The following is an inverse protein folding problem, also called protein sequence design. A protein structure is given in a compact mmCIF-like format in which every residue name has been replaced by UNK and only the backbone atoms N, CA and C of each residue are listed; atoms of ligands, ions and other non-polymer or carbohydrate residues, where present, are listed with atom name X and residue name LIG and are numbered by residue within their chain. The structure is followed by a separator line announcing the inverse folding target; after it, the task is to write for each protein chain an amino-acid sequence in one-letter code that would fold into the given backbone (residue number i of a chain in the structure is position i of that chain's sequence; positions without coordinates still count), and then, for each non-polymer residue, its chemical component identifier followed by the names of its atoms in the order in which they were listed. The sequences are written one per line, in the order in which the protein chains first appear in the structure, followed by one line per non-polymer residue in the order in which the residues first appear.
data_IF_334614831567
#
_entry.id   IF_334614831567
#
_cell.length_a   1.000
_cell.length_b   1.000
_cell.length_c   1.000
_cell.angle_alpha   90.00
_cell.angle_beta   90.00
_cell.angle_gamma   90.00
#
_symmetry.space_group_name_H-M   'P 1'
#
loop_
_entity.id
_entity.type
_entity.pdbx_description
1 polymer ?
#
# COMPACT_ATOMS: atom_id res chain seq x y z
N UNK A 1 -6.19 9.46 10.77
CA UNK A 1 -4.80 9.45 11.00
C UNK A 1 -3.32 9.64 10.44
N UNK A 2 -3.59 8.79 9.17
CA UNK A 2 -2.62 8.57 8.33
C UNK A 2 -2.17 9.90 7.74
N UNK A 3 -3.04 10.41 6.97
CA UNK A 3 -2.95 12.20 6.42
C UNK A 3 -1.96 12.95 7.41
N UNK A 4 -2.51 12.83 8.87
CA UNK A 4 -1.62 13.84 9.57
C UNK A 4 0.01 13.21 9.61
N UNK A 5 0.52 12.06 9.50
CA UNK A 5 1.26 11.49 9.78
C UNK A 5 2.38 12.01 8.16
N UNK A 6 1.62 11.91 7.10
CA UNK A 6 2.16 12.24 5.85
C UNK A 6 2.39 13.59 5.50
N UNK A 7 2.13 14.65 6.53
CA UNK A 7 2.95 15.52 7.33
C UNK A 7 4.42 15.47 7.34
N UNK A 8 4.40 14.84 8.34
CA UNK A 8 5.61 14.66 9.01
C UNK A 8 6.74 13.74 8.28
N UNK A 9 6.12 12.94 7.43
CA UNK A 9 6.93 12.20 6.31
C UNK A 9 5.95 12.51 4.73
N UNK A 10 6.82 13.36 4.20
CA UNK A 10 6.06 13.86 3.07
C UNK A 10 6.95 12.69 1.86
N UNK A 11 7.82 11.94 2.10
CA UNK A 11 8.45 11.08 1.24
C UNK A 11 7.09 10.04 0.83
N UNK A 12 6.69 9.64 1.83
CA UNK A 12 5.99 8.45 1.77
C UNK A 12 4.48 8.68 1.00
N UNK A 13 4.15 9.94 0.86
CA UNK A 13 3.32 10.74 0.04
C UNK A 13 3.75 11.18 -1.55
N UNK A 14 4.74 10.98 -1.82
CA UNK A 14 5.72 10.85 -3.39
C UNK A 14 5.49 9.68 -3.95
N UNK A 15 6.27 10.12 -5.11
CA UNK A 15 6.31 8.81 -6.52
C UNK A 15 7.55 8.51 -6.86
N UNK A 16 8.19 7.57 -7.21
CA UNK A 16 9.69 6.95 -7.99
C UNK A 16 9.79 7.60 -8.73
N UNK A 17 11.02 8.59 -9.00
CA UNK A 17 11.65 9.01 -10.50
C UNK A 17 12.73 8.21 -11.03
N UNK A 18 13.00 8.27 -12.15
CA UNK A 18 14.43 7.75 -12.85
C UNK A 18 14.74 8.91 -12.75
N UNK A 19 16.06 9.42 -12.52
CA UNK A 19 16.91 10.17 -12.71
C UNK A 19 17.72 10.09 -14.32
N UNK A 20 18.26 11.32 -14.69
CA UNK A 20 18.51 11.51 -16.31
C UNK A 20 19.90 9.95 -15.62
N UNK A 21 20.66 9.87 -14.90
CA UNK A 21 21.56 9.01 -14.73
C UNK A 21 21.42 7.71 -14.36
N UNK A 22 20.46 7.42 -14.13
CA UNK A 22 19.49 5.66 -14.45
C UNK A 22 19.40 5.49 -12.71
N UNK A 23 19.46 6.83 -11.74
CA UNK A 23 19.19 6.06 -10.52
C UNK A 23 17.50 6.67 -9.92
N UNK A 24 16.88 6.11 -8.91
CA UNK A 24 16.14 6.15 -8.49
C UNK A 24 15.88 7.44 -7.66
N UNK A 25 15.24 8.36 -7.08
CA UNK A 25 14.49 9.46 -6.33
C UNK A 25 13.42 9.32 -5.83
N UNK A 26 13.14 9.76 -5.05
CA UNK A 26 11.98 10.11 -4.20
C UNK A 26 11.69 11.47 -4.84
N UNK A 27 10.14 11.94 -5.23
CA UNK A 27 9.60 13.29 -5.51
C UNK A 27 8.53 13.29 -4.75
N UNK A 28 8.41 13.97 -4.30
CA UNK A 28 7.78 14.39 -3.18
C UNK A 28 6.59 15.69 -3.49
N UNK A 29 5.18 14.64 -4.98
CA UNK A 29 4.73 15.34 -5.24
C UNK A 29 3.12 15.79 -4.38
N UNK A 30 3.22 14.46 -2.95
CA UNK A 30 2.00 14.83 -2.46
C UNK A 30 0.21 14.17 -2.69
N UNK A 31 0.87 13.36 -3.52
CA UNK A 31 0.27 12.40 -4.37
C UNK A 31 -0.80 11.28 -3.24
N UNK A 32 -0.04 11.32 -2.08
CA UNK A 32 -0.23 10.20 -0.97
C UNK A 32 -0.13 8.48 -0.98
N UNK A 33 -0.48 8.21 -0.11
CA UNK A 33 -0.52 6.56 0.26
C UNK A 33 -1.73 6.06 -0.34
N UNK A 34 -0.94 4.69 -0.66
CA UNK A 34 -2.31 4.25 -1.04
C UNK A 34 -3.02 3.38 0.70
N UNK A 35 -4.11 3.65 0.67
CA UNK A 35 -4.70 2.94 2.03
C UNK A 35 -6.28 1.94 1.21
N UNK A 36 -6.14 0.65 1.66
CA UNK A 36 -6.80 -0.32 1.55
C UNK A 36 -7.92 -0.65 2.13
N UNK A 37 -9.11 -1.14 2.21
CA UNK A 37 -9.85 -1.50 2.95
C UNK A 37 -10.71 -3.30 2.49
N UNK A 38 -10.32 -3.76 2.66
CA UNK A 38 -10.79 -5.35 3.04
C UNK A 38 -12.26 -6.00 3.79
N UNK A 39 -13.00 -6.68 3.34
CA UNK A 39 -14.09 -6.70 3.87
C UNK A 39 -14.72 -8.29 3.31
N UNK A 40 -15.26 -8.76 4.43
CA UNK A 40 -15.20 -10.51 4.09
C UNK A 40 -17.16 -10.53 5.48
N UNK A 41 -17.62 -11.31 4.56
CA UNK A 41 -18.93 -11.73 5.43
C UNK A 41 -18.74 -12.84 5.90
N UNK A 42 -17.69 -12.79 7.04
CA UNK A 42 -17.68 -13.68 8.01
C UNK A 42 -17.58 -13.10 9.53
N UNK A 43 -17.85 -13.74 10.58
CA UNK A 43 -17.22 -13.24 11.79
C UNK A 43 -15.33 -13.33 11.94
N UNK A 44 -15.05 -12.14 13.08
CA UNK A 44 -13.68 -12.57 13.63
C UNK A 44 -13.21 -13.75 14.38
N UNK A 45 -14.42 -14.98 14.83
CA UNK A 45 -14.05 -15.98 15.45
C UNK A 45 -14.18 -16.89 14.18
N UNK A 46 -14.40 -17.12 12.82
CA UNK A 46 -14.20 -17.37 11.85
C UNK A 46 -12.96 -17.32 11.18
N UNK A 47 -12.29 -15.90 10.84
CA UNK A 47 -11.35 -15.90 10.27
C UNK A 47 -10.12 -16.39 11.53
N UNK A 48 -10.47 -16.23 12.67
CA UNK A 48 -9.45 -16.33 13.91
C UNK A 48 -8.30 -16.10 13.42
N UNK A 49 -6.69 -17.06 14.14
CA UNK A 49 -5.74 -16.36 13.22
C UNK A 49 -5.33 -15.80 11.75
N UNK A 50 -4.53 -14.87 11.95
CA UNK A 50 -3.96 -14.18 10.65
C UNK A 50 -2.85 -15.42 9.65
N UNK A 51 -3.67 -16.75 9.80
CA UNK A 51 -3.19 -18.10 8.66
C UNK A 51 -3.83 -18.22 7.66
N UNK A 52 -2.81 -17.98 6.36
CA UNK A 52 -3.01 -17.78 5.00
C UNK A 52 -3.53 -19.10 4.81
N UNK A 53 -3.71 -20.38 5.77
CA UNK A 53 -4.53 -21.18 5.05
C UNK A 53 -5.93 -20.95 5.03
N UNK A 54 -6.79 -20.04 5.95
CA UNK A 54 -7.83 -19.66 5.64
C UNK A 54 -8.34 -19.15 4.33
N UNK A 55 -9.36 -19.32 3.89
CA UNK A 55 -10.32 -18.88 3.02
C UNK A 55 -10.99 -17.55 3.03
N UNK A 56 -11.48 -17.58 4.38
CA UNK A 56 -11.74 -15.86 4.88
C UNK A 56 -10.71 -14.97 4.88
N UNK A 57 -9.85 -15.30 5.56
CA UNK A 57 -8.71 -14.67 5.63
C UNK A 57 -8.72 -13.85 4.10
N UNK A 58 -7.79 -15.14 3.31
CA UNK A 58 -7.18 -14.61 2.13
C UNK A 58 -7.99 -13.99 0.91
N UNK A 59 -9.36 -13.49 1.30
CA UNK A 59 -10.28 -12.82 0.59
C UNK A 59 -9.69 -11.01 1.22
N UNK A 60 -8.84 -11.13 2.85
CA UNK A 60 -9.01 -9.56 3.15
C UNK A 60 -7.13 -9.31 2.43
N UNK A 61 -6.51 -10.10 1.71
CA UNK A 61 -5.10 -9.80 1.20
C UNK A 61 -5.30 -8.59 -0.21
N UNK A 62 -4.36 -7.66 0.46
CA UNK A 62 -4.10 -6.78 -0.97
C UNK A 62 -2.86 -7.55 -1.76
N UNK A 63 -3.00 -7.72 -2.80
CA UNK A 63 -2.11 -8.36 -3.93
C UNK A 63 -1.85 -6.67 -4.94
N UNK A 64 -0.71 -6.32 -4.63
CA UNK A 64 -0.20 -5.65 -5.58
C UNK A 64 -0.07 -6.33 -7.35
N UNK A 65 -0.36 -4.97 -7.90
CA UNK A 65 -0.52 -5.19 -9.32
C UNK A 65 0.71 -5.71 -10.12
N UNK A 66 1.12 -7.06 -11.15
CA UNK A 66 2.47 -7.53 -11.30
C UNK A 66 2.86 -6.90 -13.05
N UNK A 67 1.86 -5.71 -13.48
CA UNK A 67 2.19 -4.71 -14.61
C UNK A 67 2.07 -3.23 -14.24
N UNK A 68 2.21 -2.86 -12.86
CA UNK A 68 2.49 -1.88 -12.80
C UNK A 68 4.24 -1.11 -13.25
N UNK A 69 4.19 -0.24 -13.96
CA UNK A 69 5.59 0.57 -13.42
C UNK A 69 5.93 1.14 -12.57
N UNK A 70 7.10 0.92 -11.73
CA UNK A 70 7.70 1.48 -10.47
C UNK A 70 7.46 3.01 -10.26
N UNK A 71 7.13 3.60 -11.20
CA UNK A 71 6.82 5.18 -10.76
C UNK A 71 5.47 5.46 -10.55
N UNK A 72 4.71 4.14 -10.88
CA UNK A 72 3.42 4.13 -10.47
C UNK A 72 2.67 3.91 -9.31
N UNK A 73 3.79 3.20 -8.49
CA UNK A 73 4.01 2.71 -7.11
C UNK A 73 3.37 3.72 -6.32
N UNK A 74 3.02 3.65 -5.57
CA UNK A 74 2.36 4.26 -3.80
C UNK A 74 3.67 3.53 -3.03
N UNK A 75 4.66 4.67 -2.57
CA UNK A 75 5.71 4.08 -1.70
C UNK A 75 5.52 4.05 -0.34
N UNK A 76 3.77 4.29 0.06
CA UNK A 76 3.28 3.33 1.23
C UNK A 76 2.21 2.36 0.87
N UNK A 77 1.71 1.54 1.15
CA UNK A 77 0.42 1.27 1.21
C UNK A 77 0.30 0.52 2.69
N UNK A 78 -1.32 0.99 2.86
CA UNK A 78 -1.33 0.46 4.24
C UNK A 78 -2.39 -0.30 4.11
N UNK A 79 -2.87 -1.60 5.13
CA UNK A 79 -4.04 -2.43 4.83
C UNK A 79 -4.50 -2.48 6.83
#
# INVERSE_FOLDING_TARGET
ALSKVLVYYPSFAGRLRNKENGELEVECTGEGALFVEAMVDDDLSVIGDLDDHNPSFRQLFFSLPLDIDIQDLHLLIVQ
#
